data_IF_757475226762
#
_entry.id   IF_757475226762
#
_cell.length_a   1.000
_cell.length_b   1.000
_cell.length_c   1.000
_cell.angle_alpha   90.00
_cell.angle_beta   90.00
_cell.angle_gamma   90.00
#
_symmetry.space_group_name_H-M   'P 1'
#
loop_
_entity.id
_entity.type
_entity.pdbx_description
1 polymer ?
#
# COMPACT_ATOMS: atom_id res chain seq x y z
N UNK A 1 -62.06 6.06 -12.34
CA UNK A 1 -61.71 5.04 -11.25
C UNK A 1 -60.94 3.61 -12.22
N UNK A 2 -59.91 3.23 -11.13
CA UNK A 2 -59.73 2.03 -11.04
C UNK A 2 -59.23 0.81 -11.80
N UNK A 3 -58.05 0.93 -12.56
CA UNK A 3 -57.57 -0.75 -13.32
C UNK A 3 -57.68 -2.00 -11.94
N UNK A 4 -57.16 -2.66 -11.69
CA UNK A 4 -56.45 -3.75 -12.86
C UNK A 4 -56.83 -5.21 -12.97
N UNK A 5 -56.42 -5.89 -13.76
CA UNK A 5 -55.66 -7.26 -13.25
C UNK A 5 -55.27 -7.75 -14.87
N UNK A 6 -53.41 -7.99 -14.84
CA UNK A 6 -53.11 -8.75 -15.67
C UNK A 6 -51.78 -9.50 -14.70
N UNK A 7 -52.40 -10.70 -14.75
CA UNK A 7 -51.07 -11.96 -13.87
C UNK A 7 -50.13 -11.93 -14.74
N UNK A 8 -48.64 -11.92 -14.36
CA UNK A 8 -47.55 -12.68 -15.25
C UNK A 8 -46.72 -13.59 -13.75
N UNK A 9 -46.45 -14.58 -13.68
CA UNK A 9 -45.81 -15.77 -13.13
C UNK A 9 -44.97 -16.04 -13.67
N UNK A 10 -43.33 -15.47 -13.36
CA UNK A 10 -42.17 -15.77 -13.51
C UNK A 10 -40.92 -16.43 -12.46
N UNK A 11 -40.61 -17.54 -12.45
CA UNK A 11 -40.74 -18.59 -11.81
C UNK A 11 -38.91 -17.89 -11.73
N UNK A 12 -38.58 -17.98 -10.47
CA UNK A 12 -36.98 -17.71 -10.54
C UNK A 12 -36.19 -18.94 -10.94
N UNK A 13 -34.94 -19.38 -11.57
CA UNK A 13 -34.30 -20.04 -11.20
C UNK A 13 -32.56 -19.44 -11.58
N UNK A 14 -31.94 -19.34 -10.25
CA UNK A 14 -30.67 -19.23 -10.16
C UNK A 14 -29.76 -19.33 -11.12
N UNK A 15 -28.69 -19.12 -11.81
CA UNK A 15 -27.17 -19.15 -12.46
C UNK A 15 -26.34 -17.86 -12.02
N UNK A 16 -24.92 -18.59 -11.55
CA UNK A 16 -24.27 -17.31 -11.37
C UNK A 16 -23.53 -17.39 -12.89
N UNK A 17 -23.34 -16.23 -12.91
CA UNK A 17 -22.10 -15.59 -14.28
C UNK A 17 -23.18 -15.06 -15.19
N UNK A 18 -23.92 -14.06 -15.44
CA UNK A 18 -23.38 -12.67 -16.58
C UNK A 18 -23.67 -11.44 -16.54
N UNK A 19 -23.15 -10.67 -16.33
CA UNK A 19 -22.85 -9.41 -16.40
C UNK A 19 -23.59 -9.21 -17.65
N UNK A 20 -24.35 -8.33 -17.89
CA UNK A 20 -25.11 -7.53 -18.67
C UNK A 20 -26.24 -6.68 -18.68
N UNK A 21 -26.15 -5.34 -18.09
CA UNK A 21 -27.42 -4.89 -17.80
C UNK A 21 -27.57 -3.90 -19.14
N UNK A 22 -28.58 -4.43 -20.12
CA UNK A 22 -29.16 -3.33 -20.81
C UNK A 22 -29.81 -2.40 -20.55
N UNK A 23 -29.23 -1.25 -20.96
CA UNK A 23 -29.49 0.20 -20.86
C UNK A 23 -30.87 0.21 -21.70
N UNK A 24 -32.24 0.52 -21.94
CA UNK A 24 -33.37 0.84 -22.78
C UNK A 24 -33.96 2.02 -21.79
N UNK A 25 -33.04 3.19 -22.58
CA UNK A 25 -33.93 4.44 -21.68
C UNK A 25 -34.83 4.49 -22.46
N UNK A 26 -36.40 5.00 -21.64
CA UNK A 26 -37.73 5.81 -22.35
C UNK A 26 -37.67 6.68 -21.13
N UNK A 27 -37.05 7.94 -21.53
CA UNK A 27 -37.39 9.56 -21.10
C UNK A 27 -38.90 9.91 -21.03
N UNK A 28 -39.22 10.50 -20.19
CA UNK A 28 -40.49 10.83 -20.49
C UNK A 28 -40.54 12.04 -18.82
N UNK A 29 -40.61 13.33 -18.82
CA UNK A 29 -41.00 14.34 -17.76
C UNK A 29 -40.36 14.72 -16.78
N UNK A 30 -39.01 15.92 -16.48
CA UNK A 30 -39.55 17.19 -16.09
C UNK A 30 -39.78 16.63 -14.43
N UNK A 31 -38.73 17.09 -13.38
CA UNK A 31 -38.44 17.17 -12.27
C UNK A 31 -37.40 16.28 -11.61
N UNK A 32 -36.28 16.45 -12.02
CA UNK A 32 -35.62 15.57 -11.21
C UNK A 32 -34.46 16.28 -11.61
N UNK A 33 -33.72 16.89 -11.68
CA UNK A 33 -32.78 17.61 -12.19
C UNK A 33 -32.17 18.07 -11.03
N UNK A 34 -32.23 18.21 -9.57
CA UNK A 34 -31.43 18.44 -8.29
C UNK A 34 -30.69 17.15 -7.93
N UNK A 35 -31.50 15.84 -8.30
CA UNK A 35 -30.92 15.04 -7.36
C UNK A 35 -29.72 13.82 -7.64
N UNK A 36 -29.87 13.89 -9.40
CA UNK A 36 -28.40 13.09 -10.18
C UNK A 36 -27.41 13.72 -10.46
N UNK A 37 -26.75 14.99 -9.61
CA UNK A 37 -25.83 15.28 -9.61
C UNK A 37 -25.18 14.90 -8.61
N UNK A 38 -25.89 15.05 -7.59
CA UNK A 38 -24.99 14.29 -6.22
C UNK A 38 -24.51 12.65 -6.33
N UNK A 39 -24.97 11.81 -7.20
CA UNK A 39 -25.10 10.34 -7.23
C UNK A 39 -23.81 10.73 -8.44
N UNK A 40 -23.18 11.52 -9.32
CA UNK A 40 -22.58 11.29 -9.95
C UNK A 40 -21.28 11.78 -9.45
N UNK A 41 -20.84 12.22 -8.91
CA UNK A 41 -19.79 12.84 -8.08
C UNK A 41 -18.70 11.82 -6.65
N UNK A 42 -19.80 10.90 -6.40
CA UNK A 42 -19.46 9.79 -5.22
C UNK A 42 -18.68 8.59 -5.99
N UNK A 43 -18.96 8.49 -7.28
CA UNK A 43 -18.36 7.35 -8.25
C UNK A 43 -17.24 7.72 -8.54
N UNK A 44 -16.45 8.96 -8.64
CA UNK A 44 -15.41 9.66 -9.11
C UNK A 44 -14.52 9.83 -8.63
N UNK A 45 -14.98 10.21 -6.48
CA UNK A 45 -14.31 10.05 -5.58
C UNK A 45 -13.76 8.72 -5.31
N UNK A 46 -14.34 7.97 -5.78
CA UNK A 46 -13.87 6.27 -5.55
C UNK A 46 -12.87 5.98 -6.49
N UNK A 47 -12.79 6.47 -7.92
CA UNK A 47 -11.39 5.90 -9.08
C UNK A 47 -10.52 6.47 -8.43
N UNK A 48 -10.31 7.89 -7.68
CA UNK A 48 -9.62 8.43 -8.04
C UNK A 48 -8.73 8.13 -6.29
N UNK A 49 -9.51 7.43 -5.37
CA UNK A 49 -9.01 7.31 -4.54
C UNK A 49 -7.87 5.86 -4.66
N UNK A 50 -8.31 5.21 -5.63
CA UNK A 50 -7.42 3.70 -5.64
C UNK A 50 -6.10 3.73 -6.81
N UNK A 51 -6.19 5.21 -7.73
CA UNK A 51 -5.05 5.25 -8.36
C UNK A 51 -3.99 5.86 -7.63
N UNK A 52 -4.36 6.71 -6.42
CA UNK A 52 -3.33 7.13 -5.40
C UNK A 52 -2.80 5.85 -4.24
N UNK A 53 -3.49 5.40 -4.14
CA UNK A 53 -2.81 3.88 -3.42
C UNK A 53 -2.32 3.14 -4.27
N UNK A 54 -2.47 3.06 -5.87
CA UNK A 54 -1.38 2.20 -6.87
C UNK A 54 -0.31 2.71 -6.87
N UNK A 55 -0.24 4.32 -7.09
CA UNK A 55 0.76 4.90 -7.75
C UNK A 55 1.36 5.17 -6.04
N UNK A 56 1.29 5.01 -4.81
CA UNK A 56 2.10 4.98 -3.62
C UNK A 56 2.64 3.61 -3.48
N UNK A 57 1.66 2.19 -3.89
CA UNK A 57 2.32 1.01 -3.68
C UNK A 57 3.41 0.68 -4.89
N UNK A 58 3.50 1.31 -5.92
CA UNK A 58 4.18 1.20 -7.00
C UNK A 58 5.62 2.36 -6.83
N UNK A 59 5.64 3.57 -5.98
CA UNK A 59 6.60 4.37 -5.27
C UNK A 59 7.08 3.22 -4.30
N UNK A 60 6.59 2.87 -3.56
CA UNK A 60 7.03 1.65 -2.43
C UNK A 60 8.07 0.88 -2.88
N UNK A 61 7.09 0.24 -4.23
CA UNK A 61 8.15 -1.37 -4.61
C UNK A 61 9.29 -1.13 -5.39
N UNK A 62 9.06 -0.41 -6.05
CA UNK A 62 10.55 0.37 -7.06
C UNK A 62 11.45 1.11 -5.76
N UNK A 63 11.02 1.56 -4.88
CA UNK A 63 12.42 1.68 -4.13
C UNK A 63 12.93 0.99 -3.03
N UNK A 64 11.84 -0.46 -2.89
CA UNK A 64 12.66 -1.37 -2.15
C UNK A 64 13.21 -2.29 -3.23
N UNK A 65 12.83 -2.08 -4.46
CA UNK A 65 13.79 -3.23 -5.58
C UNK A 65 14.70 -2.51 -5.85
N UNK A 66 14.92 -1.00 -6.01
CA UNK A 66 16.22 -0.29 -6.16
C UNK A 66 17.34 -0.80 -4.81
N UNK A 67 16.55 -0.71 -3.53
CA UNK A 67 17.35 -0.94 -2.33
C UNK A 67 18.19 -2.49 -2.76
N UNK A 68 17.09 -2.91 -2.98
CA UNK A 68 17.82 -4.43 -2.97
C UNK A 68 18.85 -5.06 -3.79
N UNK A 69 18.67 -4.06 -5.37
CA UNK A 69 19.61 -4.05 -6.28
C UNK A 69 21.24 -3.93 -6.07
N UNK A 70 20.77 -2.52 -5.02
CA UNK A 70 22.01 -1.64 -4.83
C UNK A 70 23.06 -3.03 -3.41
N UNK A 71 21.90 -3.29 -2.68
CA UNK A 71 22.71 -3.98 -1.63
C UNK A 71 22.95 -5.68 -2.41
N UNK A 72 22.94 -6.16 -3.56
CA UNK A 72 23.20 -7.08 -3.94
C UNK A 72 24.40 -7.28 -5.06
N UNK A 73 24.78 -6.06 -5.14
CA UNK A 73 25.72 -5.27 -6.24
C UNK A 73 26.59 -4.94 -5.15
N UNK A 74 26.47 -4.34 -3.78
CA UNK A 74 27.07 -4.19 -3.00
C UNK A 74 28.16 -5.67 -2.17
N UNK A 75 27.39 -6.32 -2.21
CA UNK A 75 27.43 -8.15 -1.82
C UNK A 75 28.64 -8.35 -2.90
N UNK A 76 27.71 -8.60 -4.29
CA UNK A 76 29.20 -8.81 -5.43
C UNK A 76 30.75 -8.23 -5.15
N UNK A 77 30.42 -6.87 -4.95
CA UNK A 77 31.43 -6.48 -4.62
C UNK A 77 32.72 -6.97 -3.70
N UNK A 78 31.97 -6.87 -2.43
CA UNK A 78 32.58 -7.28 -1.24
C UNK A 78 33.19 -9.05 -1.75
N UNK A 79 32.51 -9.99 -2.20
CA UNK A 79 32.70 -11.06 -2.62
C UNK A 79 34.06 -11.25 -3.08
N UNK A 80 33.86 -10.28 -4.69
CA UNK A 80 35.06 -10.05 -5.50
C UNK A 80 36.04 -9.55 -4.99
N UNK A 81 36.27 -8.69 -3.94
CA UNK A 81 37.58 -8.21 -3.39
C UNK A 81 37.66 -9.32 -2.76
N UNK A 82 37.11 -10.42 -1.98
CA UNK A 82 37.89 -11.33 -1.08
C UNK A 82 38.52 -12.23 -1.98
N UNK A 83 38.10 -12.43 -3.13
CA UNK A 83 38.80 -13.41 -3.95
C UNK A 83 39.94 -12.91 -4.50
N UNK A 84 39.37 -11.47 -4.79
CA UNK A 84 40.94 -11.14 -5.45
C UNK A 84 42.07 -10.78 -4.42
N UNK A 85 41.64 -11.09 -3.23
CA UNK A 85 42.74 -10.93 -2.15
C UNK A 85 43.16 -12.47 -1.97
N UNK A 86 42.88 -13.28 -2.42
CA UNK A 86 43.13 -14.66 -1.86
C UNK A 86 44.01 -14.99 -2.98
N UNK A 87 44.06 -14.34 -4.25
CA UNK A 87 45.27 -14.70 -5.12
C UNK A 87 46.01 -13.63 -5.01
N UNK A 88 46.46 -13.29 -4.28
CA UNK A 88 47.50 -11.84 -4.18
C UNK A 88 48.62 -12.17 -3.01
N UNK A 89 49.08 -13.19 -2.92
CA UNK A 89 50.21 -13.99 -1.84
C UNK A 89 51.04 -13.11 -1.24
N UNK A 90 50.74 -12.63 0.14
CA UNK A 90 51.78 -12.34 0.93
C UNK A 90 51.69 -12.19 2.65
N UNK A 91 50.99 -13.56 2.96
CA UNK A 91 51.43 -14.22 4.03
C UNK A 91 50.77 -13.68 5.66
N UNK A 92 50.54 -12.47 5.96
CA UNK A 92 50.50 -11.85 7.03
C UNK A 92 49.27 -10.85 7.45
N UNK A 93 49.12 -10.13 6.10
CA UNK A 93 48.10 -9.32 6.08
C UNK A 93 47.09 -9.73 6.09
N UNK A 94 46.71 -11.08 5.46
CA UNK A 94 45.68 -12.07 4.57
C UNK A 94 44.45 -12.08 5.46
N UNK A 95 45.01 -12.30 6.77
CA UNK A 95 44.01 -12.92 7.80
C UNK A 95 42.84 -11.82 8.68
N UNK A 96 43.60 -10.27 9.02
CA UNK A 96 42.77 -9.89 9.13
C UNK A 96 41.70 -8.96 8.10
N UNK A 97 42.54 -9.24 6.46
CA UNK A 97 41.37 -8.38 5.41
C UNK A 97 40.34 -9.21 5.02
N UNK A 98 40.79 -11.02 5.41
CA UNK A 98 39.72 -11.28 5.27
C UNK A 98 38.65 -11.44 6.35
N UNK A 99 39.01 -11.35 7.68
CA UNK A 99 37.73 -11.32 8.57
C UNK A 99 37.18 -10.24 8.32
N UNK A 100 37.89 -9.18 7.71
CA UNK A 100 36.97 -7.68 7.85
C UNK A 100 36.13 -7.59 6.40
N UNK A 101 36.34 -8.55 5.73
CA UNK A 101 35.54 -8.84 4.33
C UNK A 101 34.29 -9.69 4.61
N UNK A 102 34.53 -10.89 5.42
CA UNK A 102 33.57 -11.49 5.97
C UNK A 102 32.51 -10.76 6.76
N UNK A 103 32.99 -10.08 8.03
CA UNK A 103 32.48 -9.14 8.91
C UNK A 103 31.32 -8.18 8.00
N UNK A 104 31.80 -7.80 6.87
CA UNK A 104 30.79 -6.85 5.92
C UNK A 104 29.98 -7.78 5.45
N UNK A 105 30.40 -8.87 4.84
CA UNK A 105 29.51 -9.56 4.22
C UNK A 105 28.25 -9.99 5.23
N UNK A 106 28.64 -10.33 6.60
CA UNK A 106 27.89 -10.52 7.72
C UNK A 106 26.74 -9.61 7.69
N UNK A 107 26.96 -8.32 7.59
CA UNK A 107 26.18 -6.78 7.51
C UNK A 107 25.40 -6.78 6.48
N UNK A 108 25.79 -6.83 5.58
CA UNK A 108 24.76 -6.59 4.00
C UNK A 108 24.13 -7.35 3.81
N UNK A 109 24.25 -9.02 4.10
CA UNK A 109 23.45 -10.02 4.66
C UNK A 109 22.13 -10.32 5.53
N UNK A 110 22.62 -9.78 6.57
CA UNK A 110 21.49 -9.40 7.38
C UNK A 110 20.56 -7.65 6.95
N UNK A 111 21.43 -7.25 6.10
CA UNK A 111 20.58 -5.68 5.76
C UNK A 111 19.83 -6.28 4.57
N UNK A 112 20.28 -6.73 3.72
CA UNK A 112 19.33 -7.78 2.64
C UNK A 112 18.39 -8.32 3.06
N UNK A 113 18.27 -9.25 4.00
CA UNK A 113 17.50 -10.12 4.52
C UNK A 113 16.34 -9.36 5.42
N UNK A 114 16.73 -8.16 5.85
CA UNK A 114 15.38 -7.30 5.77
C UNK A 114 14.81 -6.77 4.93
N UNK A 115 15.50 -6.00 3.92
CA UNK A 115 14.65 -5.90 2.65
C UNK A 115 13.50 -6.51 1.90
N UNK A 116 14.03 -7.79 2.21
CA UNK A 116 13.64 -9.12 1.34
C UNK A 116 12.43 -9.04 2.08
N UNK A 117 12.22 -9.23 3.79
CA UNK A 117 11.03 -8.93 4.75
C UNK A 117 10.19 -8.25 4.57
N UNK A 118 10.70 -6.82 4.04
CA UNK A 118 9.86 -5.81 4.25
C UNK A 118 9.02 -5.82 2.33
N UNK A 119 9.48 -6.28 1.61
CA UNK A 119 9.44 -6.20 0.03
C UNK A 119 8.16 -7.58 0.57
N UNK A 120 8.19 -8.93 1.20
CA UNK A 120 7.71 -9.94 1.26
C UNK A 120 5.79 -9.28 2.13
N UNK A 121 6.05 -8.18 3.05
CA UNK A 121 5.43 -7.43 3.58
C UNK A 121 4.48 -6.82 2.62
N UNK A 122 5.11 -6.24 1.92
CA UNK A 122 4.47 -4.95 0.64
C UNK A 122 3.94 -6.53 -0.32
N UNK A 123 4.66 -7.14 -0.67
CA UNK A 123 3.65 -8.29 -1.56
C UNK A 123 1.71 -9.03 -0.83
N UNK A 124 1.84 -8.57 -0.05
CA UNK A 124 0.45 -8.97 0.53
C UNK A 124 -0.22 -7.95 0.93
N UNK A 125 -0.19 -7.02 0.03
CA UNK A 125 -0.75 -5.66 0.47
C UNK A 125 -1.39 -5.74 -1.03
N UNK A 126 -2.74 -5.45 -0.81
CA UNK A 126 -3.99 -5.38 -2.30
C UNK A 126 -4.21 -4.16 -2.92
N UNK A 127 -3.99 -3.33 -3.16
CA UNK A 127 -3.76 -1.77 -3.27
C UNK A 127 -5.28 -1.22 -3.72
N UNK A 128 -5.92 -2.35 -4.55
CA UNK A 128 -7.28 -2.22 -5.11
C UNK A 128 -8.54 -2.68 -3.77
N UNK A 129 -7.75 -3.24 -2.47
CA UNK A 129 -8.96 -3.50 -1.74
C UNK A 129 -9.10 -2.48 -0.79
N UNK A 130 -10.62 -1.56 -0.38
CA UNK A 130 -10.80 -0.93 0.88
C UNK A 130 -10.83 -1.57 1.94
N UNK A 131 -10.29 -0.32 2.40
CA UNK A 131 -9.85 -0.58 4.24
C UNK A 131 -10.78 0.33 4.77
N UNK A 132 -11.85 -0.31 5.82
CA UNK A 132 -12.95 -0.24 6.83
C UNK A 132 -12.12 0.70 7.86
N UNK A 133 -11.15 -0.23 8.42
CA UNK A 133 -10.54 0.14 9.36
C UNK A 133 -8.75 0.05 9.27
N UNK A 134 -8.32 0.44 10.12
CA UNK A 134 -6.44 1.20 10.01
C UNK A 134 -5.57 -0.54 10.07
N UNK A 135 -5.25 -1.00 8.79
CA UNK A 135 -4.72 -2.32 8.46
C UNK A 135 -3.53 -2.07 7.67
N UNK A 136 -2.79 -3.53 7.50
CA UNK A 136 -1.46 -3.41 6.77
C UNK A 136 -2.30 -2.86 5.18
N UNK A 137 -1.84 -1.70 4.14
CA UNK A 137 -2.08 -1.30 2.95
C UNK A 137 -3.29 -0.61 3.03
N UNK A 138 -3.88 -0.15 4.38
CA UNK A 138 -4.71 0.96 4.55
C UNK A 138 -3.83 2.45 4.94
N UNK A 139 -4.98 3.57 3.38
CA UNK A 139 -4.06 4.93 3.82
C UNK A 139 -5.00 5.45 5.07
N UNK A 140 -4.50 5.94 5.87
CA UNK A 140 -5.05 6.87 6.70
C UNK A 140 -4.68 8.36 6.34
N UNK A 141 -6.11 9.54 6.65
CA UNK A 141 -5.72 10.34 6.85
C UNK A 141 -5.96 10.79 8.19
N UNK A 142 -5.15 11.38 9.14
CA UNK A 142 -5.52 12.07 10.04
C UNK A 142 -5.44 13.80 10.29
N UNK A 143 -5.87 14.30 10.97
CA UNK A 143 -6.03 16.09 11.72
C UNK A 143 -4.89 16.57 10.91
N UNK A 144 -3.27 15.47 10.95
CA UNK A 144 -1.92 16.44 11.09
C UNK A 144 -1.76 15.91 9.88
N UNK A 145 -1.49 14.89 9.35
CA UNK A 145 -0.73 13.89 8.50
C UNK A 145 -1.41 13.23 7.85
N UNK A 146 -1.02 12.41 6.55
CA UNK A 146 -1.21 11.17 5.90
C UNK A 146 -0.17 10.34 5.77
N UNK A 147 -0.91 9.11 6.44
CA UNK A 147 -0.08 7.78 6.62
C UNK A 147 -0.41 6.75 5.58
N UNK A 148 0.36 6.17 5.26
CA UNK A 148 -0.06 4.56 4.56
C UNK A 148 0.85 3.64 5.49
N UNK A 149 0.32 2.56 5.52
CA UNK A 149 0.42 1.39 6.40
C UNK A 149 0.92 0.33 5.61
N UNK A 150 2.30 0.39 5.84
CA UNK A 150 2.98 -0.84 4.48
C UNK A 150 4.32 -0.85 5.35
N UNK A 151 5.40 -0.77 4.58
CA UNK A 151 6.67 -0.92 5.07
C UNK A 151 7.04 0.70 5.39
N UNK A 152 8.46 0.62 6.05
CA UNK A 152 9.23 1.52 6.06
C UNK A 152 9.65 2.45 5.59
N UNK A 153 9.16 3.21 4.73
CA UNK A 153 9.97 4.12 3.37
C UNK A 153 9.76 5.19 4.18
N UNK A 154 9.17 5.71 4.68
CA UNK A 154 9.11 7.30 5.32
C UNK A 154 8.43 7.96 4.44
N UNK A 155 9.03 9.17 4.05
CA UNK A 155 8.43 10.45 3.31
C UNK A 155 8.23 9.66 2.13
N UNK A 156 7.13 9.95 0.80
CA UNK A 156 6.74 10.05 -0.37
C UNK A 156 6.04 11.00 -0.47
N UNK A 157 5.83 11.75 -1.82
CA UNK A 157 5.29 12.70 -2.47
C UNK A 157 4.40 11.93 -3.05
N UNK A 158 3.32 12.31 -3.70
CA UNK A 158 2.46 12.28 -4.68
C UNK A 158 1.61 13.17 -4.83
N UNK A 159 1.06 13.44 -6.07
CA UNK A 159 0.41 14.53 -6.49
C UNK A 159 0.33 15.87 -5.46
N UNK A 160 1.67 16.37 -5.28
CA UNK A 160 1.84 17.42 -4.26
C UNK A 160 1.25 17.28 -2.39
N UNK A 161 0.89 15.95 -2.47
CA UNK A 161 0.37 15.62 -1.14
C UNK A 161 2.11 14.90 -0.15
N UNK A 162 2.01 14.88 0.73
CA UNK A 162 3.16 14.70 1.26
C UNK A 162 2.50 12.95 2.42
N UNK A 163 2.64 11.77 2.14
CA UNK A 163 2.56 10.61 2.80
C UNK A 163 3.10 10.30 3.40
N UNK A 164 3.35 9.34 4.52
CA UNK A 164 4.47 8.82 5.21
C UNK A 164 4.01 7.10 5.13
N UNK A 165 4.67 6.62 4.42
CA UNK A 165 4.64 4.92 4.63
C UNK A 165 5.42 4.76 5.98
N UNK A 166 4.82 4.14 6.58
CA UNK A 166 4.96 3.74 8.01
C UNK A 166 4.60 1.82 8.27
N UNK A 167 5.96 1.55 8.79
CA UNK A 167 6.02 -0.26 9.17
C UNK A 167 4.78 -0.58 10.28
N UNK A 168 4.07 -1.44 9.86
CA UNK A 168 3.16 -2.11 10.91
C UNK A 168 3.24 -2.35 12.16
N UNK A 169 4.95 -2.46 12.41
CA UNK A 169 5.54 -2.30 13.51
C UNK A 169 5.80 -1.50 14.33
N UNK A 170 5.81 -0.08 13.90
CA UNK A 170 5.64 0.90 14.36
C UNK A 170 5.17 1.12 15.63
N UNK A 171 5.62 2.09 16.65
CA UNK A 171 4.76 2.54 17.44
C UNK A 171 3.30 3.25 17.51
N UNK A 172 3.53 4.16 16.36
CA UNK A 172 2.19 4.88 16.12
C UNK A 172 1.62 4.12 15.15
N UNK A 173 1.78 2.95 14.73
CA UNK A 173 0.89 2.10 13.91
C UNK A 173 0.17 1.23 14.40
N UNK A 174 1.46 0.55 15.74
CA UNK A 174 0.39 -0.01 16.76
C UNK A 174 -0.88 0.57 17.09
N UNK A 175 -1.03 1.94 17.69
CA UNK A 175 -2.09 2.52 18.45
C UNK A 175 -2.90 2.27 16.97
N UNK A 176 -2.40 2.67 16.00
CA UNK A 176 -3.70 2.82 15.11
C UNK A 176 -4.12 1.72 14.13
N UNK A 177 -3.56 0.38 14.80
CA UNK A 177 -4.33 -0.53 14.27
C UNK A 177 -5.33 -0.97 14.79
N UNK A 178 -6.75 -1.71 13.86
CA UNK A 178 -7.77 -1.64 14.32
C UNK A 178 -8.70 -0.42 14.39
N UNK A 179 -8.20 0.42 14.71
CA UNK A 179 -9.07 2.36 14.63
C UNK A 179 -10.22 2.47 13.11
N UNK A 180 -10.87 2.65 13.69
CA UNK A 180 -11.90 3.37 12.56
C UNK A 180 -12.03 4.86 12.37
N UNK A 181 -12.81 4.82 11.09
CA UNK A 181 -12.78 6.57 10.80
C UNK A 181 -13.35 7.29 12.14
N UNK A 182 -13.11 8.41 12.85
CA UNK A 182 -13.57 9.01 13.99
C UNK A 182 -12.76 8.95 15.01
N UNK A 183 -12.35 8.05 15.14
CA UNK A 183 -11.41 7.41 16.73
C UNK A 183 -10.27 8.43 16.58
N UNK A 184 -9.90 8.46 17.60
CA UNK A 184 -8.43 9.44 18.50
C UNK A 184 -7.32 8.65 19.24
N UNK A 185 -5.94 8.87 18.56
CA UNK A 185 -5.36 8.07 18.63
C UNK A 185 -3.74 9.03 19.57
N UNK A 186 -3.33 8.92 20.21
CA UNK A 186 -2.36 9.73 21.37
C UNK A 186 -0.68 9.33 20.68
N UNK A 187 -0.35 9.95 19.89
CA UNK A 187 0.94 9.20 19.78
C UNK A 187 1.94 10.76 20.69
N UNK A 188 3.39 10.32 20.82
CA UNK A 188 4.11 11.43 21.52
C UNK A 188 3.51 12.70 22.10
N UNK A 189 2.37 12.30 22.98
CA UNK A 189 1.62 12.87 23.72
C UNK A 189 0.58 13.86 23.05
N UNK A 190 0.39 13.91 21.76
CA UNK A 190 -0.02 14.95 20.26
C UNK A 190 -1.66 13.60 20.83
N UNK A 191 -2.70 14.24 20.58
CA UNK A 191 -3.95 13.48 20.10
C UNK A 191 -3.59 14.15 18.94
N UNK A 192 -4.50 12.82 18.06
CA UNK A 192 -4.56 13.03 16.52
C UNK A 192 -5.93 12.24 16.01
N UNK A 193 -6.56 12.73 15.08
CA UNK A 193 -7.91 12.06 14.96
C UNK A 193 -8.17 11.90 13.51
N UNK A 194 -8.60 10.16 13.61
CA UNK A 194 -8.46 10.02 12.12
C UNK A 194 -9.89 10.49 11.27
N UNK A 195 -9.64 10.88 10.20
CA UNK A 195 -10.23 11.62 9.40
C UNK A 195 -11.00 11.06 7.89
N UNK A 196 -10.48 9.76 7.93
CA UNK A 196 -10.90 9.24 6.25
C UNK A 196 -9.90 8.21 6.65
N UNK A 197 -10.19 6.56 6.31
CA UNK A 197 -9.24 5.50 6.10
C UNK A 197 -9.77 4.99 4.63
N UNK A 198 -9.17 4.83 3.78
CA UNK A 198 -9.12 4.03 2.18
C UNK A 198 -8.67 2.97 2.17
#
# INVERSE_FOLDING_TARGET
>A
MMAPSFIFSARSILGPNKFLIKLNIKYKCVSFTQKVVQLKLLSATFEMVSMKKLTLYNACRAKIDTQLSELQSAIDKVQESIVGEENSTSGNKFETARAMGQEELDRLNRTINNAIRERNILSQISPEKECSTAQLGAVITTNKKMMYLCVGIGKIEVDGQTVFAISAISPIARSLMGLGVGEEVVFAGKKEKILAIH
#
